data_IF_409633944478
#
_entry.id   IF_409633944478
#
_cell.length_a   1.000
_cell.length_b   1.000
_cell.length_c   1.000
_cell.angle_alpha   90.00
_cell.angle_beta   90.00
_cell.angle_gamma   90.00
#
_symmetry.space_group_name_H-M   'P 1'
#
loop_
_entity.id
_entity.type
_entity.pdbx_description
1 polymer ?
#
# COMPACT_ATOMS: atom_id res chain seq x y z
N UNK A 1 -19.39 0.29 -69.09
CA UNK A 1 -18.29 -0.54 -68.35
C UNK A 1 -17.73 -0.23 -67.11
N UNK A 2 -16.78 0.84 -67.50
CA UNK A 2 -16.41 1.43 -66.88
C UNK A 2 -17.20 2.42 -66.09
N UNK A 3 -18.45 3.09 -66.88
CA UNK A 3 -19.51 3.77 -66.28
C UNK A 3 -20.69 3.28 -64.94
N UNK A 4 -20.88 2.36 -65.17
CA UNK A 4 -21.37 1.55 -63.84
C UNK A 4 -20.27 1.19 -62.60
N UNK A 5 -19.11 0.73 -62.69
CA UNK A 5 -17.77 0.90 -61.80
C UNK A 5 -17.62 2.36 -61.25
N UNK A 6 -17.69 3.13 -61.77
CA UNK A 6 -17.79 4.59 -61.65
C UNK A 6 -18.79 5.19 -60.55
N UNK A 7 -20.33 4.64 -61.03
CA UNK A 7 -21.39 4.88 -60.86
C UNK A 7 -21.48 3.92 -59.12
N UNK A 8 -21.27 2.63 -59.09
CA UNK A 8 -21.16 2.09 -57.95
C UNK A 8 -19.77 2.46 -56.51
N UNK A 9 -19.08 2.81 -57.12
CA UNK A 9 -18.02 3.72 -56.99
C UNK A 9 -18.99 4.92 -55.84
N UNK A 10 -19.15 5.69 -56.13
CA UNK A 10 -20.00 6.71 -56.15
C UNK A 10 -21.42 6.55 -55.13
N UNK A 11 -21.94 5.49 -55.45
CA UNK A 11 -23.17 5.18 -54.77
C UNK A 11 -22.34 4.65 -52.79
N UNK A 12 -21.46 4.22 -53.21
CA UNK A 12 -20.87 3.29 -51.95
C UNK A 12 -20.45 4.55 -51.57
N UNK A 13 -19.40 5.50 -51.75
CA UNK A 13 -19.12 6.70 -50.92
C UNK A 13 -20.03 7.90 -50.06
N UNK A 14 -21.32 8.14 -51.11
CA UNK A 14 -22.78 8.49 -50.71
C UNK A 14 -23.22 7.56 -49.77
N UNK A 15 -23.23 6.50 -49.72
CA UNK A 15 -23.98 5.66 -48.67
C UNK A 15 -23.33 5.73 -47.16
N UNK A 16 -21.54 5.96 -47.33
CA UNK A 16 -20.68 5.45 -46.39
C UNK A 16 -20.85 7.47 -45.97
N UNK A 17 -21.09 8.09 -46.54
CA UNK A 17 -21.26 9.54 -45.81
C UNK A 17 -22.78 9.75 -44.70
N UNK A 18 -23.03 8.99 -45.11
CA UNK A 18 -24.47 9.32 -44.42
C UNK A 18 -24.33 8.46 -42.99
N UNK A 19 -23.73 7.42 -42.29
CA UNK A 19 -23.56 6.42 -41.93
C UNK A 19 -22.57 7.25 -40.39
N UNK A 20 -23.49 6.92 -39.68
CA UNK A 20 -22.64 6.93 -38.37
C UNK A 20 -22.44 6.63 -36.58
N UNK A 21 -22.90 4.86 -37.52
CA UNK A 21 -22.21 3.84 -36.30
C UNK A 21 -21.47 2.72 -37.11
N UNK A 22 -20.99 1.99 -36.57
CA UNK A 22 -19.82 0.95 -37.31
C UNK A 22 -20.60 -0.45 -37.05
N UNK A 23 -21.99 -0.53 -36.50
CA UNK A 23 -22.72 -1.45 -36.81
C UNK A 23 -23.82 -1.51 -38.37
N UNK A 24 -24.34 -0.04 -38.64
CA UNK A 24 -24.70 0.45 -40.42
C UNK A 24 -23.13 0.22 -41.24
N UNK A 25 -22.09 1.11 -40.71
CA UNK A 25 -21.68 0.38 -41.59
C UNK A 25 -20.45 -0.75 -41.87
N UNK A 26 -20.30 -1.61 -41.23
CA UNK A 26 -21.09 -3.41 -41.08
C UNK A 26 -21.72 -4.05 -42.20
N UNK A 27 -23.35 -3.36 -41.76
CA UNK A 27 -24.07 -3.66 -43.19
C UNK A 27 -24.21 -3.59 -44.37
N UNK A 28 -23.71 -2.08 -44.76
CA UNK A 28 -23.11 -1.92 -45.88
C UNK A 28 -21.82 -2.31 -46.38
N UNK A 29 -21.01 -2.60 -45.58
CA UNK A 29 -19.87 -3.67 -46.25
C UNK A 29 -20.40 -4.95 -46.56
N UNK A 30 -21.29 -5.52 -45.74
CA UNK A 30 -22.01 -6.78 -46.18
C UNK A 30 -23.20 -6.66 -47.33
N UNK A 31 -23.63 -5.73 -47.46
CA UNK A 31 -24.50 -5.55 -48.70
C UNK A 31 -23.31 -5.42 -50.16
N UNK A 32 -22.31 -4.95 -50.16
CA UNK A 32 -21.97 -5.07 -50.75
C UNK A 32 -20.33 -6.18 -51.35
N UNK A 33 -20.23 -6.19 -49.87
CA UNK A 33 -18.57 -7.43 -50.17
C UNK A 33 -19.06 -8.61 -49.80
N UNK A 34 -20.11 -9.03 -49.52
CA UNK A 34 -20.52 -10.40 -49.37
C UNK A 34 -20.37 -11.53 -50.22
N UNK A 35 -19.77 -12.18 -49.88
CA UNK A 35 -19.28 -13.64 -51.04
C UNK A 35 -20.51 -14.50 -51.62
N UNK A 36 -21.86 -14.22 -51.07
CA UNK A 36 -22.88 -15.03 -51.52
C UNK A 36 -23.65 -13.85 -52.48
N UNK A 37 -24.18 -12.87 -51.61
CA UNK A 37 -25.44 -12.09 -51.96
C UNK A 37 -24.65 -10.58 -52.50
N UNK A 38 -23.24 -10.38 -52.31
CA UNK A 38 -22.47 -8.85 -52.43
C UNK A 38 -22.86 -8.45 -54.04
N UNK A 39 -23.40 -7.38 -53.79
CA UNK A 39 -23.64 -6.75 -55.22
C UNK A 39 -21.89 -6.71 -55.93
N UNK A 40 -20.99 -6.52 -55.60
CA UNK A 40 -19.17 -6.60 -56.37
C UNK A 40 -19.13 -8.16 -56.42
N UNK A 41 -19.83 -9.24 -55.53
CA UNK A 41 -19.27 -10.35 -56.17
C UNK A 41 -20.56 -11.03 -56.98
N UNK A 42 -21.68 -10.29 -57.00
CA UNK A 42 -22.51 -10.24 -58.22
C UNK A 42 -21.95 -9.88 -59.68
N UNK A 43 -21.38 -9.05 -59.74
CA UNK A 43 -20.35 -8.40 -60.36
C UNK A 43 -19.46 -9.69 -61.50
N UNK A 44 -18.80 -9.80 -60.32
CA UNK A 44 -17.62 -11.13 -60.76
C UNK A 44 -18.66 -12.85 -61.50
N UNK A 45 -19.67 -13.03 -60.86
CA UNK A 45 -20.51 -13.59 -61.38
C UNK A 45 -20.96 -13.56 -62.61
N UNK A 46 -21.45 -12.77 -63.04
CA UNK A 46 -21.74 -12.01 -64.63
C UNK A 46 -20.14 -12.14 -65.21
N UNK A 47 -19.33 -12.28 -65.32
CA UNK A 47 -18.08 -12.60 -65.98
C UNK A 47 -18.42 -14.08 -66.99
N UNK A 48 -19.46 -14.94 -66.59
CA UNK A 48 -19.51 -16.18 -67.34
C UNK A 48 -20.00 -15.91 -68.88
N UNK A 49 -21.00 -14.87 -68.52
CA UNK A 49 -21.52 -14.44 -69.54
C UNK A 49 -20.88 -13.78 -71.08
N UNK A 50 -19.77 -13.05 -70.87
CA UNK A 50 -18.80 -12.50 -71.49
C UNK A 50 -17.92 -13.26 -72.46
N UNK A 51 -17.56 -12.51 -73.79
CA UNK A 51 -16.34 -13.58 -74.60
C UNK A 51 -15.14 -13.62 -74.36
N UNK A 52 -14.14 -14.34 -74.26
CA UNK A 52 -13.32 -14.80 -73.95
C UNK A 52 -12.23 -13.78 -74.04
N UNK A 53 -12.39 -12.81 -75.05
CA UNK A 53 -11.04 -12.06 -74.93
C UNK A 53 -11.38 -10.90 -74.25
N UNK A 54 -12.65 -10.01 -73.79
CA UNK A 54 -13.57 -9.06 -72.76
C UNK A 54 -12.65 -9.80 -71.28
N UNK A 55 -12.76 -10.96 -70.77
CA UNK A 55 -12.78 -11.26 -69.73
C UNK A 55 -11.70 -10.75 -68.95
N UNK A 56 -10.36 -10.90 -69.64
CA UNK A 56 -9.21 -10.20 -68.79
C UNK A 56 -9.52 -8.58 -68.06
N UNK A 57 -9.48 -7.94 -69.40
CA UNK A 57 -9.86 -6.85 -68.80
C UNK A 57 -11.45 -6.26 -67.97
N UNK A 58 -12.23 -7.58 -68.08
CA UNK A 58 -13.55 -7.14 -67.20
C UNK A 58 -12.98 -7.46 -65.71
N UNK A 59 -12.22 -8.56 -65.47
CA UNK A 59 -11.34 -9.40 -63.85
C UNK A 59 -10.65 -8.23 -63.92
N UNK A 60 -9.81 -7.94 -64.22
CA UNK A 60 -8.98 -6.54 -63.62
C UNK A 60 -9.71 -5.49 -62.96
N UNK A 61 -10.69 -5.14 -63.68
CA UNK A 61 -11.42 -4.17 -62.59
C UNK A 61 -12.07 -4.30 -61.75
N UNK A 62 -12.95 -5.12 -62.04
CA UNK A 62 -14.08 -5.61 -60.73
C UNK A 62 -12.69 -6.26 -59.46
N UNK A 63 -11.98 -6.86 -59.60
CA UNK A 63 -10.79 -7.04 -58.87
C UNK A 63 -10.29 -5.82 -58.24
N UNK A 64 -9.71 -4.79 -58.74
CA UNK A 64 -9.60 -3.54 -58.57
C UNK A 64 -10.71 -2.79 -57.56
N UNK A 65 -11.83 -2.71 -58.20
CA UNK A 65 -13.32 -2.16 -57.69
C UNK A 65 -13.12 -2.91 -56.13
N UNK A 66 -13.03 -4.17 -56.15
CA UNK A 66 -13.21 -5.20 -54.49
C UNK A 66 -11.63 -4.61 -53.87
N UNK A 67 -11.11 -4.84 -54.18
CA UNK A 67 -9.66 -4.02 -53.23
C UNK A 67 -10.20 -2.68 -53.04
N UNK A 68 -10.42 -1.90 -53.91
CA UNK A 68 -10.82 -0.06 -53.29
C UNK A 68 -12.09 -0.64 -52.23
N UNK A 69 -13.07 -0.88 -52.75
CA UNK A 69 -13.64 -1.51 -51.60
C UNK A 69 -13.70 -1.56 -50.01
N UNK A 70 -12.78 -2.81 -50.08
CA UNK A 70 -12.17 -3.18 -49.08
C UNK A 70 -11.31 -2.42 -47.98
N UNK A 71 -10.63 -1.55 -48.80
CA UNK A 71 -9.89 -0.46 -47.86
C UNK A 71 -10.85 0.42 -47.91
N UNK A 72 -11.47 0.93 -48.24
CA UNK A 72 -12.06 2.21 -47.92
C UNK A 72 -13.34 1.70 -47.00
N UNK A 73 -14.44 0.66 -46.57
CA UNK A 73 -14.89 -0.12 -45.50
C UNK A 73 -13.92 -0.02 -44.47
N UNK A 74 -13.16 -0.62 -44.58
CA UNK A 74 -12.04 -0.72 -43.45
C UNK A 74 -11.41 0.58 -42.98
N UNK A 75 -10.97 1.51 -43.79
CA UNK A 75 -10.77 3.01 -43.37
C UNK A 75 -12.12 3.80 -42.74
N UNK A 76 -13.46 3.28 -43.30
CA UNK A 76 -14.45 3.81 -42.40
C UNK A 76 -14.66 3.25 -41.28
N UNK A 77 -14.76 2.12 -41.29
CA UNK A 77 -14.81 1.20 -39.97
C UNK A 77 -13.88 1.48 -39.03
N UNK A 78 -12.71 1.85 -39.33
CA UNK A 78 -11.37 2.18 -37.94
C UNK A 78 -12.27 3.63 -37.39
N UNK A 79 -11.95 4.40 -38.49
CA UNK A 79 -12.83 6.27 -38.16
C UNK A 79 -13.79 5.94 -37.33
N UNK A 80 -14.91 5.31 -37.24
CA UNK A 80 -16.34 5.02 -36.76
C UNK A 80 -15.81 4.56 -35.49
N UNK A 81 -15.20 3.53 -35.39
CA UNK A 81 -14.57 2.71 -34.19
C UNK A 81 -13.95 3.90 -33.26
N UNK A 82 -12.62 4.08 -33.45
CA UNK A 82 -12.25 5.52 -33.04
C UNK A 82 -12.69 6.74 -32.53
N UNK A 83 -13.89 7.13 -33.33
CA UNK A 83 -14.70 8.00 -33.06
C UNK A 83 -15.94 7.91 -31.60
N UNK A 84 -16.38 6.39 -31.59
CA UNK A 84 -17.21 5.92 -30.71
C UNK A 84 -16.02 6.22 -29.72
N UNK A 85 -14.92 4.96 -29.24
CA UNK A 85 -14.10 5.03 -28.59
C UNK A 85 -13.67 6.40 -27.69
N UNK A 86 -13.51 7.58 -28.58
CA UNK A 86 -13.28 9.01 -28.13
C UNK A 86 -14.49 9.32 -27.17
N UNK A 87 -15.28 9.10 -28.01
CA UNK A 87 -17.12 9.48 -27.60
C UNK A 87 -17.66 8.67 -25.30
N UNK A 88 -16.92 7.08 -25.55
CA UNK A 88 -17.10 6.53 -24.57
C UNK A 88 -16.18 7.25 -23.52
N UNK A 89 -14.77 7.38 -23.47
CA UNK A 89 -13.85 7.75 -23.15
C UNK A 89 -14.25 9.01 -22.57
N UNK A 90 -14.72 10.00 -23.44
CA UNK A 90 -15.17 10.94 -22.89
C UNK A 90 -16.28 10.84 -21.88
N UNK A 91 -16.94 10.57 -22.17
CA UNK A 91 -18.72 10.16 -21.49
C UNK A 91 -18.23 9.40 -20.05
N UNK A 92 -17.17 8.24 -20.17
CA UNK A 92 -16.64 8.14 -18.46
C UNK A 92 -15.49 8.45 -18.09
N UNK A 93 -15.08 9.97 -18.27
CA UNK A 93 -14.36 10.84 -17.90
C UNK A 93 -14.55 10.82 -16.32
N UNK A 94 -13.65 10.00 -15.46
CA UNK A 94 -13.67 10.38 -13.83
C UNK A 94 -12.54 11.37 -13.35
N UNK A 95 -13.12 12.12 -12.52
CA UNK A 95 -11.86 12.83 -11.65
C UNK A 95 -10.90 12.21 -10.76
N UNK A 96 -9.89 11.69 -11.03
CA UNK A 96 -8.67 10.88 -10.74
C UNK A 96 -8.13 11.21 -9.51
N UNK A 97 -8.25 12.77 -8.75
CA UNK A 97 -7.65 13.20 -8.26
C UNK A 97 -8.71 14.02 -6.74
N UNK A 98 -10.18 13.33 -7.19
CA UNK A 98 -11.10 13.01 -6.05
C UNK A 98 -10.75 12.40 -4.57
N UNK A 99 -11.18 12.35 -4.09
CA UNK A 99 -10.24 11.83 -2.72
C UNK A 99 -11.44 10.83 -2.56
N UNK A 100 -10.73 9.83 -2.10
CA UNK A 100 -11.48 8.75 -1.89
C UNK A 100 -12.31 8.28 -0.77
N UNK A 101 -13.35 8.12 -0.73
CA UNK A 101 -13.86 6.90 0.42
C UNK A 101 -12.75 6.26 1.56
N UNK A 102 -11.94 7.21 2.02
CA UNK A 102 -11.14 5.96 2.70
C UNK A 102 -11.22 5.76 4.18
N UNK A 103 -11.30 4.79 5.20
CA UNK A 103 -11.33 4.91 6.64
C UNK A 103 -10.47 5.13 7.15
N UNK A 104 -10.26 5.79 8.50
CA UNK A 104 -9.27 6.21 8.57
C UNK A 104 -8.43 4.75 9.51
N UNK A 105 -7.12 5.25 9.24
CA UNK A 105 -5.92 4.32 9.62
C UNK A 105 -6.36 4.88 11.26
N UNK A 106 -6.10 3.62 12.22
CA UNK A 106 -5.42 4.31 13.63
C UNK A 106 -4.12 4.28 13.98
N UNK A 107 -4.02 4.99 14.84
CA UNK A 107 -2.92 5.49 15.37
C UNK A 107 -2.35 4.83 16.73
N UNK A 108 -0.37 4.77 16.48
CA UNK A 108 -0.39 4.44 18.08
C UNK A 108 -0.13 5.41 19.03
N UNK A 109 -0.28 4.98 20.47
CA UNK A 109 -0.19 6.27 21.54
C UNK A 109 1.25 6.77 21.32
N UNK A 110 1.54 8.14 21.85
CA UNK A 110 3.15 8.81 21.58
C UNK A 110 3.94 7.75 22.36
N UNK A 111 3.65 7.89 23.64
CA UNK A 111 4.46 6.01 24.45
C UNK A 111 4.97 5.21 23.96
N UNK A 112 3.63 4.86 23.20
CA UNK A 112 4.04 3.26 22.68
C UNK A 112 4.69 3.34 21.26
N UNK A 113 5.07 4.52 20.51
CA UNK A 113 5.52 4.81 19.56
C UNK A 113 7.00 5.14 20.40
N UNK A 114 7.65 5.58 21.31
CA UNK A 114 8.49 5.90 21.89
C UNK A 114 9.22 4.73 22.47
N UNK A 115 8.55 4.02 23.28
CA UNK A 115 9.08 2.96 23.95
C UNK A 115 9.44 1.89 23.11
N UNK A 116 8.48 1.60 21.92
CA UNK A 116 8.87 0.72 20.65
C UNK A 116 10.71 1.46 20.13
N UNK A 117 10.69 2.54 19.94
CA UNK A 117 11.89 2.92 19.25
C UNK A 117 13.22 2.84 20.32
N UNK A 118 12.71 3.22 21.79
CA UNK A 118 13.75 2.84 22.64
C UNK A 118 14.19 1.20 22.87
N UNK A 119 12.68 0.46 22.76
CA UNK A 119 13.41 -1.24 22.15
C UNK A 119 14.10 -1.42 21.82
N UNK A 120 14.06 -1.25 20.43
CA UNK A 120 14.71 -1.10 19.26
C UNK A 120 16.13 -0.85 18.95
N UNK A 121 16.24 0.32 19.47
CA UNK A 121 18.18 0.52 20.11
C UNK A 121 18.72 -0.01 20.35
N UNK A 122 17.85 -0.27 22.03
CA UNK A 122 18.29 -1.32 22.78
C UNK A 122 18.85 -2.48 22.39
N UNK A 123 17.47 -3.40 21.64
CA UNK A 123 17.55 -4.62 21.08
C UNK A 123 19.33 -5.03 20.07
N UNK A 124 18.81 -3.43 19.51
CA UNK A 124 20.28 -3.60 18.61
C UNK A 124 21.50 -3.83 19.40
N UNK A 125 21.66 -3.43 20.51
CA UNK A 125 22.66 -3.12 21.22
C UNK A 125 22.58 -4.88 22.16
N UNK A 126 21.96 -5.60 22.41
CA UNK A 126 22.09 -6.94 22.58
C UNK A 126 21.03 -6.97 23.86
N UNK A 127 20.07 -6.17 24.16
CA UNK A 127 19.70 -6.18 25.37
C UNK A 127 18.74 -7.15 24.94
N UNK A 128 18.19 -8.09 26.23
CA UNK A 128 16.48 -8.83 26.03
C UNK A 128 15.53 -8.04 26.69
N UNK A 129 14.45 -8.62 26.69
CA UNK A 129 13.36 -7.41 26.85
C UNK A 129 12.64 -8.49 27.90
N UNK A 130 12.50 -8.17 29.31
CA UNK A 130 12.00 -8.22 30.38
C UNK A 130 10.54 -7.55 30.77
N UNK A 131 9.57 -8.05 31.07
CA UNK A 131 8.44 -7.54 31.16
C UNK A 131 8.14 -8.37 32.77
N UNK A 132 7.55 -7.82 33.49
CA UNK A 132 7.25 -7.85 35.31
C UNK A 132 6.02 -7.51 35.81
N UNK A 133 5.53 -8.35 36.82
CA UNK A 133 3.85 -7.80 36.95
C UNK A 133 3.83 -6.25 37.38
N UNK A 134 3.17 -5.59 37.52
CA UNK A 134 3.02 -4.40 38.07
C UNK A 134 2.54 -4.18 39.72
N UNK A 135 1.93 -5.38 39.86
CA UNK A 135 1.77 -5.33 41.63
C UNK A 135 2.39 -6.19 41.83
N UNK A 136 3.54 -5.09 42.36
CA UNK A 136 4.81 -6.21 43.43
C UNK A 136 5.05 -6.20 44.54
N UNK A 137 5.55 -6.94 45.39
CA UNK A 137 5.69 -6.84 46.82
C UNK A 137 7.05 -6.11 47.26
N UNK A 138 6.85 -5.93 48.56
CA UNK A 138 8.28 -4.56 49.50
C UNK A 138 9.11 -5.25 49.21
N UNK A 139 9.68 -6.75 49.08
CA UNK A 139 10.99 -7.45 49.28
C UNK A 139 11.36 -6.93 47.75
N UNK A 140 11.23 -7.15 46.30
CA UNK A 140 11.80 -6.62 45.27
C UNK A 140 11.40 -5.43 44.47
N UNK A 141 10.82 -4.22 45.15
CA UNK A 141 10.46 -3.22 44.98
C UNK A 141 11.50 -2.39 45.44
N UNK A 142 11.67 -2.58 47.06
CA UNK A 142 12.61 -2.10 47.69
C UNK A 142 14.04 -3.00 48.30
N UNK A 143 13.46 -4.04 49.20
CA UNK A 143 14.26 -4.33 49.76
C UNK A 143 15.82 -5.14 49.34
N UNK A 144 15.49 -5.89 48.19
CA UNK A 144 16.29 -6.45 47.31
C UNK A 144 17.27 -4.96 46.39
N UNK A 145 16.41 -4.16 46.25
CA UNK A 145 17.53 -2.69 46.01
C UNK A 145 18.15 -2.29 47.03
N UNK A 146 18.27 -2.63 48.17
CA UNK A 146 19.11 -2.00 49.24
C UNK A 146 18.15 -0.74 49.59
N UNK A 147 17.15 -0.55 49.67
CA UNK A 147 16.39 0.40 50.11
C UNK A 147 15.73 0.04 51.60
N UNK A 148 16.32 0.56 52.65
CA UNK A 148 15.57 -0.44 54.25
C UNK A 148 14.05 0.55 54.29
N UNK A 149 13.49 0.15 55.57
CA UNK A 149 12.11 0.30 55.59
C UNK A 149 11.72 1.50 56.19
N UNK A 150 12.42 2.25 56.85
CA UNK A 150 12.71 3.48 57.35
C UNK A 150 13.37 4.48 56.15
N UNK A 151 13.19 3.85 54.89
CA UNK A 151 13.34 4.68 53.63
C UNK A 151 12.43 5.89 53.75
N UNK A 152 12.35 7.24 53.59
CA UNK A 152 11.27 8.24 52.73
C UNK A 152 10.61 7.27 51.60
N UNK A 153 11.24 6.63 50.40
CA UNK A 153 10.45 6.29 49.08
C UNK A 153 9.50 5.10 49.57
N UNK A 154 9.69 4.51 51.12
CA UNK A 154 8.59 3.45 51.17
C UNK A 154 7.51 4.35 51.97
N UNK A 155 7.15 5.61 52.09
CA UNK A 155 6.51 6.36 52.66
C UNK A 155 5.10 5.92 52.10
N UNK A 156 4.00 5.93 52.87
CA UNK A 156 2.45 5.59 51.91
C UNK A 156 2.02 6.91 51.03
N UNK A 157 2.93 8.08 51.65
CA UNK A 157 2.31 8.96 50.93
C UNK A 157 2.78 9.24 49.48
N UNK A 158 3.87 8.38 49.23
CA UNK A 158 4.41 8.53 47.96
C UNK A 158 4.23 7.15 47.18
N UNK A 159 4.01 5.93 47.54
CA UNK A 159 3.60 4.98 47.51
C UNK A 159 2.31 4.51 47.52
N UNK A 160 1.66 3.60 46.19
CA UNK A 160 0.28 2.74 46.62
C UNK A 160 0.66 1.77 47.00
N UNK A 161 -0.07 1.23 47.73
CA UNK A 161 -0.05 0.11 49.16
C UNK A 161 -1.57 -0.29 49.07
N UNK A 162 -1.28 -1.64 48.37
CA UNK A 162 -2.29 -2.61 48.33
C UNK A 162 -2.96 -4.06 49.19
N UNK A 163 -1.75 -3.74 50.23
CA UNK A 163 -1.63 -4.61 51.14
C UNK A 163 -0.02 -3.97 52.65
N UNK A 164 0.13 -3.94 53.70
CA UNK A 164 1.55 -4.11 54.13
C UNK A 164 2.74 -4.68 53.43
N UNK A 165 2.67 -5.64 52.22
CA UNK A 165 3.70 -6.06 51.75
C UNK A 165 3.06 -6.08 50.50
N UNK A 166 2.37 -5.70 50.10
CA UNK A 166 1.89 -6.06 48.64
C UNK A 166 1.77 -3.92 48.11
N UNK A 167 2.12 -3.58 46.85
CA UNK A 167 2.06 -2.11 46.18
C UNK A 167 2.12 -2.64 44.67
N UNK A 168 1.58 -1.01 44.16
CA UNK A 168 2.05 -1.05 42.86
C UNK A 168 3.66 -0.26 42.83
N UNK A 169 4.28 -1.27 41.70
CA UNK A 169 5.71 -1.00 41.71
C UNK A 169 6.24 0.54 41.63
N UNK A 170 6.70 1.25 41.71
CA UNK A 170 6.99 2.42 42.03
C UNK A 170 8.40 2.81 40.72
N UNK A 171 8.77 1.58 40.21
CA UNK A 171 10.01 1.68 39.18
C UNK A 171 10.24 -0.05 38.26
N UNK A 172 10.73 -0.22 38.16
CA UNK A 172 10.77 -1.75 37.46
C UNK A 172 12.28 -2.53 37.20
N UNK A 173 12.50 -1.70 38.44
CA UNK A 173 14.30 -2.87 38.95
C UNK A 173 13.69 -3.85 39.83
N UNK A 174 12.29 -4.34 39.91
CA UNK A 174 11.97 -5.55 40.55
C UNK A 174 12.25 -6.94 39.56
N UNK A 175 11.99 -6.22 38.16
CA UNK A 175 12.19 -7.12 37.32
C UNK A 175 14.06 -7.20 36.83
N UNK A 176 14.81 -6.58 37.13
CA UNK A 176 16.19 -6.47 37.87
C UNK A 176 16.79 -7.71 38.50
N UNK A 177 16.17 -7.33 40.03
CA UNK A 177 16.03 -8.44 40.86
C UNK A 177 15.55 -9.79 39.94
N UNK A 178 14.71 -9.76 40.18
CA UNK A 178 14.17 -11.20 39.32
C UNK A 178 14.79 -12.04 38.36
N UNK A 179 15.61 -11.50 37.73
CA UNK A 179 16.48 -11.68 36.74
C UNK A 179 17.70 -12.62 37.42
N UNK A 180 17.95 -11.03 37.68
CA UNK A 180 19.37 -12.22 38.39
C UNK A 180 19.56 -12.89 39.79
N UNK A 181 18.62 -13.43 39.75
CA UNK A 181 17.68 -14.53 40.91
C UNK A 181 18.12 -15.99 40.44
N UNK A 182 17.54 -15.57 39.17
CA UNK A 182 16.96 -16.83 38.12
C UNK A 182 18.18 -16.84 37.18
N UNK A 183 19.42 -16.04 36.48
CA UNK A 183 20.24 -15.98 35.84
C UNK A 183 21.65 -15.44 35.69
N UNK A 184 22.37 -16.52 35.92
CA UNK A 184 24.13 -16.22 36.12
C UNK A 184 24.29 -15.12 34.89
N UNK A 185 25.45 -13.94 35.35
CA UNK A 185 26.12 -13.23 34.30
C UNK A 185 26.69 -13.69 33.14
N UNK A 186 26.51 -13.65 31.86
CA UNK A 186 26.50 -12.08 31.18
C UNK A 186 24.94 -12.06 31.48
N UNK A 187 24.79 -10.52 32.07
CA UNK A 187 22.78 -10.48 31.68
C UNK A 187 23.08 -9.19 30.90
N UNK A 188 22.09 -8.93 30.12
CA UNK A 188 22.08 -7.54 29.70
C UNK A 188 20.31 -7.83 29.24
N UNK A 189 20.07 -7.30 30.17
CA UNK A 189 18.03 -7.02 30.02
C UNK A 189 17.53 -5.60 29.94
N UNK A 190 15.97 -5.02 29.54
CA UNK A 190 15.89 -4.30 29.50
C UNK A 190 14.42 -4.24 30.12
N UNK A 191 13.68 -3.36 31.21
CA UNK A 191 12.61 -3.81 31.28
C UNK A 191 11.55 -2.24 31.24
N UNK A 192 11.23 -2.18 29.80
CA UNK A 192 9.92 -1.41 29.93
C UNK A 192 8.77 -1.93 30.73
N UNK A 193 8.12 -0.86 31.51
CA UNK A 193 6.67 -0.92 31.62
C UNK A 193 6.13 0.25 32.65
N UNK A 194 4.96 -0.09 33.03
CA UNK A 194 4.20 1.11 33.65
C UNK A 194 4.70 1.52 35.38
N UNK A 195 4.67 2.36 35.92
CA UNK A 195 5.18 2.46 37.50
C UNK A 195 4.33 3.75 37.87
N UNK A 196 4.06 3.50 39.21
CA UNK A 196 3.08 4.07 40.13
C UNK A 196 3.48 5.10 41.10
N UNK A 197 3.33 6.52 41.23
CA UNK A 197 3.88 7.25 42.80
C UNK A 197 2.57 7.98 42.71
N UNK A 198 2.27 8.44 43.82
CA UNK A 198 1.21 9.22 44.49
C UNK A 198 1.54 10.54 44.60
N UNK A 199 1.71 11.30 43.33
CA UNK A 199 1.81 12.59 42.58
C UNK A 199 0.94 13.03 41.51
N UNK A 200 0.50 14.12 41.91
CA UNK A 200 -0.02 14.40 40.21
C UNK A 200 -0.73 15.58 40.17
N UNK A 201 -0.04 16.13 39.16
CA UNK A 201 0.29 17.55 38.80
C UNK A 201 0.41 18.09 37.30
N UNK A 202 0.49 19.32 37.08
CA UNK A 202 1.14 19.22 35.36
C UNK A 202 1.85 19.06 35.36
N UNK A 203 2.94 18.30 35.87
CA UNK A 203 4.31 17.29 35.56
C UNK A 203 4.26 16.00 35.99
N UNK A 204 3.44 15.40 36.93
CA UNK A 204 3.50 14.68 37.52
C UNK A 204 2.14 13.59 37.30
N UNK A 205 2.41 12.44 36.79
CA UNK A 205 1.06 11.90 36.43
C UNK A 205 1.19 10.47 37.83
N UNK A 206 0.37 10.15 38.29
CA UNK A 206 -0.06 9.28 39.41
C UNK A 206 0.42 7.79 38.29
N UNK A 207 0.37 7.42 36.99
CA UNK A 207 0.61 6.49 36.58
C UNK A 207 1.59 7.20 35.32
N UNK A 208 2.82 6.44 35.10
CA UNK A 208 3.71 7.08 33.73
C UNK A 208 4.55 5.40 33.15
N UNK A 209 5.27 5.61 32.18
CA UNK A 209 5.83 4.42 31.96
C UNK A 209 7.35 5.33 31.66
N UNK A 210 8.01 3.76 32.59
CA UNK A 210 9.68 3.91 32.69
C UNK A 210 10.15 2.57 31.74
N UNK A 211 11.45 2.90 31.88
CA UNK A 211 12.25 1.79 30.84
C UNK A 211 13.89 1.81 31.48
N UNK A 212 14.16 0.57 32.30
CA UNK A 212 14.85 0.52 32.91
C UNK A 212 15.89 -0.58 32.08
N UNK A 213 17.33 -0.49 32.29
CA UNK A 213 18.47 -1.15 31.37
C UNK A 213 19.66 -1.57 32.65
N UNK A 214 19.57 -3.43 32.67
CA UNK A 214 20.49 -3.85 33.28
C UNK A 214 21.23 -4.32 32.76
N UNK A 215 23.19 -4.25 32.90
CA UNK A 215 23.77 -4.79 32.61
C UNK A 215 25.09 -5.30 33.77
N UNK A 216 25.01 -6.82 33.57
CA UNK A 216 25.92 -7.33 34.62
C UNK A 216 27.03 -8.32 33.72
N UNK A 217 28.46 -8.01 33.74
CA UNK A 217 29.32 -8.89 33.11
C UNK A 217 30.84 -8.88 33.88
N UNK A 218 31.89 -9.90 33.58
CA UNK A 218 33.22 -9.71 34.19
C UNK A 218 33.82 -8.59 33.28
N UNK A 219 34.09 -7.26 33.38
CA UNK A 219 35.12 -5.75 32.85
C UNK A 219 34.27 -4.96 32.94
N UNK A 220 32.91 -4.79 33.08
CA UNK A 220 32.43 -4.10 32.81
C UNK A 220 32.47 -3.07 33.17
N UNK A 221 32.96 -1.46 32.85
CA UNK A 221 33.05 -0.33 33.36
C UNK A 221 32.19 0.59 33.57
N UNK A 222 33.00 1.74 33.83
CA UNK A 222 31.94 3.34 33.64
C UNK A 222 31.76 3.62 32.39
N UNK A 223 32.91 3.32 31.49
CA UNK A 223 33.31 4.08 30.48
C UNK A 223 32.18 2.94 29.34
N UNK A 224 31.85 1.98 29.91
CA UNK A 224 30.61 1.30 28.93
C UNK A 224 29.63 1.56 29.22
N UNK A 225 29.02 2.28 30.14
CA UNK A 225 27.97 2.88 30.62
C UNK A 225 27.57 4.09 29.81
N UNK A 226 28.70 4.99 29.96
CA UNK A 226 28.79 6.05 29.29
C UNK A 226 28.79 6.04 27.75
N UNK A 227 28.97 5.38 27.24
CA UNK A 227 29.65 4.76 25.80
C UNK A 227 28.44 4.48 25.63
N UNK A 228 27.11 3.90 26.08
CA UNK A 228 25.94 3.72 25.91
C UNK A 228 25.10 4.49 25.88
N UNK A 229 25.05 5.26 26.91
CA UNK A 229 24.42 6.38 27.05
C UNK A 229 24.39 7.53 26.31
N UNK A 230 25.96 7.69 25.72
CA UNK A 230 25.91 8.34 24.07
C UNK A 230 25.52 7.51 22.92
N UNK A 231 25.99 6.34 22.62
CA UNK A 231 25.03 6.06 21.64
C UNK A 231 23.45 5.82 21.71
N UNK A 232 22.91 5.43 23.18
CA UNK A 232 21.57 5.82 23.14
C UNK A 232 21.03 7.37 22.87
N UNK A 233 21.81 8.38 23.24
CA UNK A 233 21.08 9.81 22.98
C UNK A 233 21.34 10.24 21.77
N UNK A 234 22.58 9.81 20.75
CA UNK A 234 22.37 10.11 19.35
C UNK A 234 21.90 9.72 18.82
N UNK A 235 21.20 8.46 18.97
CA UNK A 235 20.08 7.91 18.47
C UNK A 235 18.49 8.28 18.49
N UNK A 236 18.31 8.43 19.89
CA UNK A 236 17.21 8.99 19.68
C UNK A 236 16.91 10.91 19.63
N UNK A 237 17.92 11.48 19.71
CA UNK A 237 18.04 13.08 19.57
C UNK A 237 19.10 13.26 18.77
N UNK A 238 19.41 12.42 17.20
CA UNK A 238 20.25 12.68 16.40
C UNK A 238 22.03 13.47 16.57
N UNK A 239 22.75 13.88 15.64
CA UNK A 239 23.79 14.09 15.67
C UNK A 239 23.47 15.95 16.51
N UNK A 240 24.42 16.24 17.35
CA UNK A 240 24.12 17.19 18.65
C UNK A 240 25.33 18.59 17.86
#
# INVERSE_FOLDING_TARGET
>A
MEEQIKAMRAEIEAAAAAITDSKEMYQLRKQYLDNKTGQISALMKNMRDLAPEERPAFGKIVNELKTWALDFFTAQDARLKSAELAKKNAAEQIDVTMPASAHACGALHPNTLIANELIEIFAGMGFTIFEGPEIENDYYNFTALNTPKDHPARDMQDTFYVSPELLLRTQTSAGQIRVMENTKPPIKILSPGKVFRSDDDATHSPMFSQMEGLVVDKGITLCDLQGMLDEFARNVFGEG
#
